data_IF_756577129447
#
_entry.id   IF_756577129447
#
_cell.length_a   1.000
_cell.length_b   1.000
_cell.length_c   1.000
_cell.angle_alpha   90.00
_cell.angle_beta   90.00
_cell.angle_gamma   90.00
#
_symmetry.space_group_name_H-M   'P 1'
#
loop_
_entity.id
_entity.type
_entity.pdbx_description
1 polymer ?
#
# COMPACT_ATOMS: atom_id res chain seq x y z
N UNK A 1 6.34 3.73 18.90
CA UNK A 1 6.76 2.69 19.81
C UNK A 1 7.45 2.48 18.43
N UNK A 2 7.22 1.39 16.96
CA UNK A 2 7.79 0.72 16.05
C UNK A 2 8.82 1.48 15.61
N UNK A 3 8.83 2.83 14.95
CA UNK A 3 9.59 3.48 14.14
C UNK A 3 11.12 3.70 14.88
N UNK A 4 10.87 3.73 16.58
CA UNK A 4 12.28 4.18 17.25
C UNK A 4 12.60 2.64 17.30
N UNK A 5 11.76 1.63 17.29
CA UNK A 5 12.67 0.00 17.20
C UNK A 5 13.28 -0.10 16.46
N UNK A 6 12.76 0.39 15.39
CA UNK A 6 13.21 0.46 13.80
C UNK A 6 14.57 0.79 13.52
N UNK A 7 14.22 2.17 14.35
CA UNK A 7 15.74 3.13 13.96
C UNK A 7 16.78 2.60 14.40
N UNK A 8 16.49 1.94 15.79
CA UNK A 8 17.59 1.63 16.69
C UNK A 8 18.37 0.34 15.53
N UNK A 9 17.74 -0.50 15.23
CA UNK A 9 18.25 -1.70 14.57
C UNK A 9 19.06 -0.81 13.08
N UNK A 10 18.33 -0.20 13.03
CA UNK A 10 19.20 0.93 11.71
C UNK A 10 20.06 1.30 12.50
N UNK A 11 20.13 1.87 13.44
CA UNK A 11 21.70 2.20 14.46
C UNK A 11 22.72 1.36 14.64
N UNK A 12 22.31 -0.46 14.65
CA UNK A 12 23.36 -0.96 14.91
C UNK A 12 23.65 -1.35 13.05
N UNK A 13 23.64 -1.02 11.88
CA UNK A 13 24.30 -1.40 10.88
C UNK A 13 24.63 0.38 10.41
N UNK A 14 24.03 1.11 10.65
CA UNK A 14 24.60 2.67 9.70
C UNK A 14 24.42 3.55 11.58
N UNK A 15 25.47 4.34 11.85
CA UNK A 15 25.04 5.24 12.58
C UNK A 15 24.13 6.59 12.16
N UNK A 16 23.26 6.14 13.27
CA UNK A 16 22.49 8.20 13.06
C UNK A 16 23.32 9.01 12.92
N UNK A 17 22.71 10.24 12.36
CA UNK A 17 23.33 11.89 12.10
C UNK A 17 23.38 12.47 13.90
N UNK A 18 22.46 11.66 14.73
CA UNK A 18 21.78 12.41 16.08
C UNK A 18 21.67 10.84 16.77
N UNK A 19 21.79 11.20 17.93
CA UNK A 19 20.99 9.95 19.06
C UNK A 19 19.72 9.85 18.97
N UNK A 20 19.28 9.00 19.07
CA UNK A 20 17.56 8.55 18.74
C UNK A 20 17.04 9.43 19.68
N UNK A 21 17.12 9.40 20.94
CA UNK A 21 16.62 10.40 22.03
C UNK A 21 16.63 11.54 21.39
N UNK A 22 17.09 12.25 20.65
CA UNK A 22 16.94 13.58 20.40
C UNK A 22 16.68 14.16 19.12
N UNK A 23 16.00 12.78 18.57
CA UNK A 23 15.27 12.69 17.64
C UNK A 23 13.65 13.05 18.26
N UNK A 24 12.81 14.14 17.25
CA UNK A 24 11.28 14.74 17.56
C UNK A 24 10.62 13.73 16.66
N UNK A 25 9.71 13.01 16.82
CA UNK A 25 8.84 11.89 16.07
C UNK A 25 7.64 12.27 16.87
N UNK A 26 7.17 12.44 15.42
CA UNK A 26 5.34 13.04 15.72
C UNK A 26 4.73 12.06 15.01
N UNK A 27 3.72 11.24 15.48
CA UNK A 27 2.38 10.20 15.16
C UNK A 27 1.67 10.99 14.49
N UNK A 28 0.95 10.57 12.66
CA UNK A 28 -0.17 11.02 12.37
C UNK A 28 -1.50 11.14 13.23
N UNK A 29 -2.36 11.58 13.22
CA UNK A 29 -3.12 11.31 14.00
C UNK A 29 -4.31 10.30 13.67
N UNK A 30 -4.65 9.22 14.63
CA UNK A 30 -5.61 8.28 14.25
C UNK A 30 -6.85 8.17 13.39
N UNK A 31 -7.24 9.65 13.46
CA UNK A 31 -8.40 10.02 12.34
C UNK A 31 -8.61 9.86 11.05
N UNK A 32 -6.93 10.43 10.52
CA UNK A 32 -6.15 10.19 9.70
C UNK A 32 -6.29 9.18 8.68
N UNK A 33 -5.62 8.23 9.71
CA UNK A 33 -5.95 6.82 9.26
C UNK A 33 -6.88 6.36 8.82
N UNK A 34 -8.04 6.91 9.50
CA UNK A 34 -9.65 5.61 9.18
C UNK A 34 -9.73 6.89 8.34
N UNK A 35 -9.92 7.86 7.76
CA UNK A 35 -11.15 8.79 7.06
C UNK A 35 -10.67 8.71 5.96
N UNK A 36 -9.12 8.61 5.74
CA UNK A 36 -8.07 8.50 4.22
C UNK A 36 -7.48 10.36 4.23
N UNK A 37 -6.68 10.37 4.29
CA UNK A 37 -5.76 11.07 4.27
C UNK A 37 -5.54 12.43 3.21
N UNK A 38 -6.32 11.52 2.19
CA UNK A 38 -6.62 12.29 0.77
C UNK A 38 -7.50 13.53 0.66
N UNK A 39 -8.52 13.16 1.74
CA UNK A 39 -9.86 13.83 1.65
C UNK A 39 -9.45 15.75 1.71
N UNK A 40 -8.01 15.93 2.67
CA UNK A 40 -8.15 17.46 2.50
C UNK A 40 -8.73 18.05 3.93
N UNK A 41 -8.89 16.83 4.90
CA UNK A 41 -9.36 17.48 6.28
C UNK A 41 -8.76 17.31 7.06
N UNK A 42 -7.11 17.45 6.99
CA UNK A 42 -5.99 17.46 8.06
C UNK A 42 -5.23 18.77 7.99
N UNK A 43 -5.16 19.51 8.60
CA UNK A 43 -4.25 20.47 8.26
C UNK A 43 -2.58 19.89 8.93
N UNK A 44 -2.03 19.60 7.93
CA UNK A 44 -0.52 19.11 8.72
C UNK A 44 0.54 20.74 8.32
N UNK A 45 0.31 21.62 8.45
CA UNK A 45 1.23 22.52 8.63
C UNK A 45 1.87 22.76 9.76
N UNK A 46 1.54 22.44 10.99
CA UNK A 46 1.52 22.69 12.15
C UNK A 46 2.64 21.54 12.42
N UNK A 47 2.90 20.60 11.21
CA UNK A 47 3.64 19.82 11.35
C UNK A 47 5.13 19.76 10.48
N UNK A 48 5.31 20.89 9.84
CA UNK A 48 6.13 21.57 9.16
C UNK A 48 6.63 22.60 9.50
N UNK A 49 6.64 23.22 10.56
CA UNK A 49 7.36 24.27 10.87
C UNK A 49 8.71 24.47 11.58
N UNK A 50 9.10 23.31 11.64
CA UNK A 50 11.03 23.19 11.42
C UNK A 50 11.22 23.14 10.26
N UNK A 51 10.77 22.82 9.00
CA UNK A 51 10.92 22.46 7.50
C UNK A 51 11.34 24.15 7.10
N UNK A 52 10.39 24.63 7.57
CA UNK A 52 10.19 26.43 7.43
C UNK A 52 11.36 27.21 8.31
N UNK A 53 12.20 26.61 9.55
CA UNK A 53 13.03 27.24 9.79
C UNK A 53 14.85 26.44 9.47
N UNK A 54 14.23 25.62 8.34
CA UNK A 54 15.57 25.64 7.69
C UNK A 54 15.50 23.68 8.13
N UNK A 55 15.34 23.08 8.82
CA UNK A 55 15.66 21.48 8.91
C UNK A 55 14.59 21.13 7.89
N UNK A 56 15.69 19.86 8.26
CA UNK A 56 15.16 18.84 7.28
C UNK A 56 14.36 18.04 8.28
N UNK A 57 12.86 17.39 7.26
CA UNK A 57 11.83 16.54 7.81
C UNK A 57 11.60 15.22 6.82
N UNK A 58 11.67 13.92 8.28
CA UNK A 58 11.54 12.74 7.58
C UNK A 58 9.85 12.32 7.85
N UNK A 59 9.16 11.96 6.49
CA UNK A 59 7.78 11.10 6.53
C UNK A 59 8.73 9.49 6.08
N UNK A 60 8.03 9.23 7.10
CA UNK A 60 8.24 7.41 7.28
C UNK A 60 6.49 6.44 7.01
N UNK A 61 6.88 5.78 7.00
CA UNK A 61 5.66 4.46 7.30
C UNK A 61 6.29 3.74 7.81
N UNK A 62 5.35 2.55 7.98
CA UNK A 62 6.47 1.04 8.89
C UNK A 62 5.60 -0.30 7.87
N UNK A 63 4.79 0.45 7.13
CA UNK A 63 3.88 -0.79 5.77
C UNK A 63 5.17 -0.29 4.33
N UNK A 64 5.25 0.69 3.90
CA UNK A 64 6.18 0.68 2.65
C UNK A 64 6.03 2.33 2.80
N UNK A 65 6.16 2.71 1.53
CA UNK A 65 6.38 3.68 0.96
C UNK A 65 4.90 4.86 1.84
N UNK A 66 5.48 5.74 2.30
CA UNK A 66 4.41 6.89 3.14
C UNK A 66 3.62 7.55 2.09
N UNK A 67 2.50 7.73 2.06
CA UNK A 67 1.02 8.44 1.30
C UNK A 67 0.82 7.74 -0.14
N UNK A 68 0.80 6.24 -0.38
CA UNK A 68 1.03 5.23 -1.24
C UNK A 68 0.41 4.06 -0.45
N UNK A 69 -1.07 4.14 -0.67
CA UNK A 69 -1.75 2.97 0.21
C UNK A 69 -1.78 3.16 1.79
N UNK A 70 -1.04 4.33 2.08
CA UNK A 70 -1.05 5.07 3.56
C UNK A 70 -1.23 6.35 4.10
N UNK A 71 -1.12 6.60 5.12
CA UNK A 71 -1.14 8.07 5.68
C UNK A 71 -0.32 9.06 5.08
N UNK A 72 0.08 10.04 4.30
CA UNK A 72 1.07 11.15 4.15
C UNK A 72 0.53 12.47 3.24
N UNK A 73 -0.10 12.09 2.44
CA UNK A 73 -0.67 12.73 1.29
C UNK A 73 -1.05 14.05 1.89
N UNK A 74 -1.51 14.41 2.90
CA UNK A 74 -1.53 15.60 3.21
C UNK A 74 -0.72 16.34 3.76
N UNK A 75 0.85 15.41 3.97
CA UNK A 75 1.79 16.15 4.43
C UNK A 75 2.74 16.84 3.77
N UNK A 76 2.71 15.73 2.53
CA UNK A 76 3.09 16.01 1.18
C UNK A 76 2.44 17.11 0.20
N UNK A 77 1.19 17.44 0.79
CA UNK A 77 0.13 18.73 -0.24
C UNK A 77 0.98 19.71 0.64
N UNK A 78 0.41 20.02 2.02
CA UNK A 78 0.71 21.16 2.92
C UNK A 78 2.15 22.02 2.56
N UNK A 79 3.91 20.87 1.90
CA UNK A 79 4.87 21.12 2.14
C UNK A 79 4.66 21.69 0.79
N UNK A 80 4.09 21.37 -0.43
CA UNK A 80 4.24 22.05 -1.90
C UNK A 80 3.07 23.36 -1.50
N UNK A 81 2.59 23.32 -1.02
CA UNK A 81 1.50 24.30 -0.50
C UNK A 81 2.29 26.03 0.08
N UNK A 82 3.36 25.33 0.83
CA UNK A 82 4.23 25.94 1.36
C UNK A 82 5.79 26.20 1.11
N UNK A 83 6.00 25.44 -0.29
CA UNK A 83 6.57 26.24 -1.05
C UNK A 83 8.34 25.05 -0.44
N UNK A 84 7.71 24.48 0.22
CA UNK A 84 8.93 23.08 1.09
C UNK A 84 8.97 22.36 0.09
N UNK A 85 10.63 22.13 -0.49
CA UNK A 85 11.03 20.66 -1.42
C UNK A 85 11.04 19.57 -1.09
N UNK A 86 10.13 18.68 -1.87
CA UNK A 86 9.91 17.42 -1.55
C UNK A 86 10.52 16.23 -2.11
N UNK A 87 11.61 15.83 -1.52
CA UNK A 87 12.06 14.83 -2.40
C UNK A 87 11.60 13.32 -1.71
N UNK A 88 11.29 12.58 -2.70
CA UNK A 88 10.78 11.18 -2.29
C UNK A 88 11.64 10.19 -2.48
N UNK A 89 12.23 9.63 -1.72
CA UNK A 89 13.14 8.43 -1.53
C UNK A 89 12.95 7.06 -2.11
N UNK A 90 14.07 6.31 -2.37
CA UNK A 90 13.62 4.80 -3.08
C UNK A 90 13.44 4.25 -2.11
N UNK A 91 12.55 3.28 -2.35
CA UNK A 91 11.73 2.12 -1.40
C UNK A 91 11.47 1.14 -1.79
N UNK A 92 10.96 0.26 -0.90
CA UNK A 92 10.26 -0.93 -1.62
C UNK A 92 8.60 -0.77 -1.53
N UNK A 93 7.94 -0.92 -2.67
CA UNK A 93 6.25 -0.62 -2.61
C UNK A 93 5.59 -1.75 -3.18
N UNK A 94 4.95 -2.31 -2.22
CA UNK A 94 4.73 -3.71 -2.00
C UNK A 94 3.70 -3.83 -3.14
N UNK A 95 3.13 -2.74 -3.70
CA UNK A 95 2.03 -2.79 -4.45
C UNK A 95 2.82 -2.97 -6.34
N UNK A 96 3.95 -1.89 -6.41
CA UNK A 96 4.68 -2.45 -7.22
C UNK A 96 5.77 -3.84 -7.67
N UNK A 97 5.79 -3.96 -6.89
CA UNK A 97 6.50 -4.97 -5.99
C UNK A 97 5.33 -6.52 -6.91
N UNK A 98 4.22 -6.43 -6.17
CA UNK A 98 3.09 -7.29 -6.85
C UNK A 98 3.05 -7.47 -8.41
N UNK A 99 2.97 -6.23 -8.64
CA UNK A 99 2.81 -5.87 -10.51
C UNK A 99 3.90 -6.79 -11.17
N UNK A 100 5.86 -6.21 -10.52
CA UNK A 100 6.26 -6.50 -11.16
C UNK A 100 6.84 -8.13 -11.10
N UNK A 101 5.90 -8.82 -10.66
CA UNK A 101 6.07 -10.49 -10.07
C UNK A 101 4.78 -10.84 -10.72
N UNK A 102 3.90 -10.53 -10.79
CA UNK A 102 2.38 -10.99 -11.41
C UNK A 102 2.64 -11.51 -12.76
N UNK A 103 3.20 -10.88 -13.73
CA UNK A 103 3.15 -11.12 -15.25
C UNK A 103 2.26 -10.25 -15.47
N UNK A 104 1.71 -9.30 -15.07
CA UNK A 104 0.35 -8.32 -15.66
C UNK A 104 0.85 -7.15 -16.42
N UNK A 105 -0.04 -6.53 -16.65
CA UNK A 105 0.10 -5.46 -17.51
C UNK A 105 1.02 -4.17 -16.91
N UNK A 106 1.51 -4.13 -16.71
CA UNK A 106 2.75 -2.76 -15.90
C UNK A 106 2.79 -1.39 -16.57
N UNK A 107 2.49 -0.70 -17.66
CA UNK A 107 2.06 -0.04 -18.81
C UNK A 107 0.84 0.66 -18.20
N UNK A 108 -0.13 -0.38 -17.93
CA UNK A 108 -1.56 0.38 -17.57
C UNK A 108 -2.03 -0.23 -16.50
N UNK A 109 -2.17 0.05 -15.22
CA UNK A 109 -2.53 0.07 -14.04
C UNK A 109 -3.38 1.12 -13.21
N UNK A 110 -4.21 0.23 -12.38
CA UNK A 110 -4.92 1.12 -10.82
C UNK A 110 -4.94 0.67 -9.90
N UNK A 111 -3.94 1.08 -8.82
CA UNK A 111 -4.89 0.99 -7.62
C UNK A 111 -5.90 1.17 -6.97
N UNK A 112 -6.75 0.61 -6.62
CA UNK A 112 -7.85 0.62 -6.04
C UNK A 112 -8.18 0.29 -4.64
N UNK A 113 -7.27 0.66 -3.86
CA UNK A 113 -7.83 -0.02 -2.45
C UNK A 113 -8.20 -1.24 -2.19
N UNK A 114 -9.15 -1.15 -0.90
CA UNK A 114 -9.84 -2.31 -0.36
C UNK A 114 -10.88 -2.50 -1.04
N UNK A 115 -11.31 -3.65 -1.29
CA UNK A 115 -12.27 -4.28 -2.15
C UNK A 115 -13.64 -3.86 -0.91
N UNK A 116 -14.98 -4.09 -1.32
CA UNK A 116 -15.96 -4.07 -0.31
C UNK A 116 -16.07 -5.25 0.57
N UNK A 117 -16.46 -5.01 2.12
CA UNK A 117 -16.54 -5.92 2.95
C UNK A 117 -17.81 -6.81 2.81
N UNK A 118 -18.78 -6.20 2.05
CA UNK A 118 -20.41 -7.05 2.28
C UNK A 118 -20.02 -7.69 1.03
N UNK A 119 -20.46 -9.25 0.87
CA UNK A 119 -20.27 -10.20 -0.44
C UNK A 119 -21.02 -9.71 -1.45
N UNK A 120 -22.15 -9.12 -1.43
CA UNK A 120 -22.64 -8.49 -2.69
C UNK A 120 -22.12 -7.79 -3.51
N UNK A 121 -21.91 -6.84 -2.50
CA UNK A 121 -20.95 -5.53 -3.20
C UNK A 121 -19.83 -5.48 -3.95
N UNK A 122 -18.91 -6.84 -3.14
CA UNK A 122 -18.08 -6.96 -3.05
C UNK A 122 -17.98 -8.04 -4.54
N UNK A 123 -18.56 -8.50 -4.77
CA UNK A 123 -18.80 -9.37 -5.92
C UNK A 123 -19.53 -8.12 -7.28
N UNK A 124 -20.21 -7.86 -6.90
CA UNK A 124 -20.60 -6.40 -7.95
C UNK A 124 -19.11 -5.86 -8.42
N UNK A 125 -18.54 -5.35 -7.48
CA UNK A 125 -17.11 -4.36 -7.74
C UNK A 125 -16.38 -5.54 -8.10
N UNK A 126 -15.71 -6.34 -8.26
CA UNK A 126 -14.85 -7.29 -8.96
C UNK A 126 -15.51 -7.98 -10.24
N UNK A 127 -16.27 -7.86 -10.39
CA UNK A 127 -17.71 -7.55 -11.36
C UNK A 127 -17.15 -6.39 -12.74
N UNK A 128 -16.88 -5.59 -12.01
CA UNK A 128 -16.81 -4.04 -12.49
C UNK A 128 -15.05 -4.03 -12.82
N UNK A 129 -14.74 -3.91 -12.10
CA UNK A 129 -13.18 -4.24 -12.04
C UNK A 129 -12.59 -5.11 -13.55
N UNK A 130 -13.04 -6.32 -13.23
CA UNK A 130 -12.93 -7.27 -14.27
C UNK A 130 -13.21 -6.87 -15.92
N UNK A 131 -14.34 -6.12 -15.64
CA UNK A 131 -14.79 -5.54 -16.91
C UNK A 131 -13.98 -4.28 -17.77
N UNK A 132 -13.57 -3.93 -16.28
CA UNK A 132 -12.75 -2.52 -17.17
C UNK A 132 -11.30 -3.17 -17.67
N UNK A 133 -11.00 -4.33 -16.66
CA UNK A 133 -9.23 -4.85 -16.90
C UNK A 133 -9.75 -5.42 -18.78
N UNK A 134 -10.83 -6.00 -18.98
CA UNK A 134 -10.90 -6.92 -20.07
C UNK A 134 -11.16 -5.84 -21.06
N UNK A 135 -11.70 -4.62 -21.40
CA UNK A 135 -12.24 -3.41 -21.80
C UNK A 135 -11.08 -2.86 -22.30
N UNK A 136 -10.39 -2.47 -21.20
CA UNK A 136 -9.02 -1.46 -21.37
C UNK A 136 -7.34 -2.60 -21.24
N UNK A 137 -7.35 -3.34 -21.18
CA UNK A 137 -6.07 -3.74 -20.84
C UNK A 137 -5.51 -3.77 -19.56
N UNK A 138 -6.55 -2.69 -18.41
CA UNK A 138 -5.51 -1.72 -17.51
C UNK A 138 -5.79 -3.02 -16.40
N UNK A 139 -4.16 -3.08 -15.66
CA UNK A 139 -4.17 -4.39 -14.68
C UNK A 139 -4.83 -3.77 -13.27
N UNK A 140 -5.43 -4.16 -12.63
CA UNK A 140 -6.54 -3.27 -11.06
C UNK A 140 -6.21 -4.31 -9.89
N UNK A 141 -5.23 -3.45 -9.43
CA UNK A 141 -4.06 -3.86 -8.43
C UNK A 141 -5.53 -3.58 -6.78
N UNK A 142 -5.61 -4.47 -6.18
CA UNK A 142 -6.19 -3.79 -4.59
C UNK A 142 -5.50 -4.63 -3.53
N UNK A 143 -5.58 -4.81 -2.43
CA UNK A 143 -5.08 -4.68 -1.06
C UNK A 143 -6.01 -5.63 -0.39
N UNK A 144 -5.80 -6.54 0.62
CA UNK A 144 -6.42 -7.41 1.66
C UNK A 144 -5.38 -7.46 2.94
N UNK A 145 -6.59 -7.26 4.22
CA UNK A 145 -6.08 -7.75 5.13
C UNK A 145 -5.52 -9.58 5.46
N UNK A 146 -4.79 -10.25 6.10
CA UNK A 146 -4.67 -11.89 6.23
C UNK A 146 -5.98 -12.25 6.64
N UNK A 147 -6.64 -11.59 7.87
CA UNK A 147 -7.91 -12.16 8.21
C UNK A 147 -9.24 -12.15 7.47
N UNK A 148 -9.35 -11.52 6.30
CA UNK A 148 -10.10 -11.48 5.38
C UNK A 148 -9.94 -12.43 3.96
N UNK A 149 -8.61 -12.96 3.95
CA UNK A 149 -7.96 -13.28 2.47
C UNK A 149 -9.08 -14.26 2.02
N UNK A 150 -9.36 -15.67 2.70
CA UNK A 150 -10.15 -16.63 2.61
C UNK A 150 -11.12 -16.54 1.96
N UNK A 151 -12.44 -14.95 2.56
CA UNK A 151 -13.33 -14.78 1.78
C UNK A 151 -13.32 -14.59 0.86
N UNK A 152 -12.17 -13.25 0.57
CA UNK A 152 -12.10 -12.55 -0.67
C UNK A 152 -11.45 -13.36 -1.59
N UNK A 153 -10.44 -14.33 -1.75
CA UNK A 153 -10.22 -15.47 -2.60
C UNK A 153 -11.06 -16.50 -2.96
N UNK A 154 -12.25 -16.56 -1.93
CA UNK A 154 -13.54 -17.67 -2.47
C UNK A 154 -14.65 -16.66 -3.24
N UNK A 155 -14.53 -15.14 -3.42
CA UNK A 155 -15.30 -14.13 -3.86
C UNK A 155 -14.24 -14.18 -5.21
N UNK A 156 -13.49 -13.68 -5.60
CA UNK A 156 -13.18 -14.04 -6.84
C UNK A 156 -12.93 -15.03 -7.78
N UNK A 157 -12.64 -16.38 -6.79
CA UNK A 157 -12.51 -17.48 -7.39
C UNK A 157 -14.25 -18.03 -8.52
N UNK A 158 -14.91 -17.60 -7.55
CA UNK A 158 -16.66 -17.63 -7.78
C UNK A 158 -17.04 -16.45 -8.71
N UNK A 159 -16.19 -15.65 -9.04
CA UNK A 159 -17.06 -14.22 -9.25
C UNK A 159 -16.57 -14.00 -10.71
N UNK A 160 -15.11 -13.82 -10.89
CA UNK A 160 -14.41 -13.61 -12.22
C UNK A 160 -14.70 -15.00 -13.43
N UNK A 161 -14.29 -14.45 -14.23
CA UNK A 161 -14.45 -15.52 -15.52
C UNK A 161 -13.06 -16.23 -15.41
N UNK A 162 -13.20 -17.40 -16.03
CA UNK A 162 -12.66 -18.56 -15.97
C UNK A 162 -11.07 -18.46 -16.63
N UNK A 163 -11.00 -18.05 -18.11
CA UNK A 163 -9.96 -17.02 -18.78
C UNK A 163 -9.16 -15.68 -17.91
N UNK A 164 -9.71 -15.27 -16.70
CA UNK A 164 -9.45 -14.08 -16.36
C UNK A 164 -8.11 -14.27 -15.63
N UNK A 165 -7.05 -13.74 -15.49
CA UNK A 165 -6.13 -13.96 -14.51
C UNK A 165 -5.65 -13.42 -13.26
N UNK A 166 -5.56 -14.00 -12.43
CA UNK A 166 -5.38 -13.33 -11.08
C UNK A 166 -4.39 -13.76 -10.48
N UNK A 167 -3.17 -12.66 -9.94
CA UNK A 167 -2.03 -12.90 -9.50
C UNK A 167 -2.49 -12.50 -7.59
N UNK A 168 -1.76 -13.41 -7.37
CA UNK A 168 -1.74 -13.40 -5.42
C UNK A 168 -0.08 -13.27 -4.97
N UNK A 169 -0.15 -12.21 -4.20
CA UNK A 169 1.00 -12.03 -3.99
C UNK A 169 1.09 -12.31 -2.48
N UNK A 170 2.02 -12.53 -1.53
CA UNK A 170 2.39 -12.10 -0.33
C UNK A 170 3.23 -12.30 0.14
N UNK A 171 3.59 -11.37 1.23
CA UNK A 171 5.07 -11.61 2.28
C UNK A 171 6.20 -10.97 1.08
N UNK A 172 5.80 -10.20 0.45
CA UNK A 172 6.77 -9.81 -0.28
C UNK A 172 7.97 -9.19 0.21
N UNK A 173 9.23 -9.49 -0.07
CA UNK A 173 10.48 -9.24 0.61
C UNK A 173 11.05 -9.85 1.99
N UNK A 174 10.20 -10.83 1.77
CA UNK A 174 10.11 -11.70 3.18
C UNK A 174 10.56 -13.07 2.59
N UNK A 175 11.97 -13.90 3.30
CA UNK A 175 12.20 -15.10 2.92
C UNK A 175 11.16 -16.09 2.13
N UNK A 176 10.03 -15.58 3.10
CA UNK A 176 9.22 -16.89 2.47
C UNK A 176 7.82 -16.00 1.34
N UNK A 177 7.97 -14.68 0.49
CA UNK A 177 7.76 -14.42 -0.04
C UNK A 177 6.74 -15.15 -1.39
N UNK A 178 5.77 -15.17 -1.66
CA UNK A 178 4.97 -15.47 -2.69
C UNK A 178 4.32 -14.90 -3.57
N UNK A 179 4.50 -15.00 -5.18
CA UNK A 179 3.88 -14.57 -6.15
C UNK A 179 2.95 -15.59 -6.99
N UNK A 180 1.88 -16.25 -6.97
CA UNK A 180 0.97 -17.10 -7.79
C UNK A 180 0.42 -16.09 -8.72
N UNK A 181 0.65 -16.23 -10.19
CA UNK A 181 -0.41 -16.09 -11.23
C UNK A 181 -1.26 -16.95 -12.05
N UNK A 182 -1.96 -17.33 -12.18
CA UNK A 182 -2.81 -18.01 -12.71
C UNK A 182 -4.24 -17.54 -13.45
N UNK A 183 -5.26 -18.65 -14.60
CA UNK A 183 -5.70 -18.13 -14.59
C UNK A 183 -6.97 -18.94 -13.68
N UNK A 184 -8.45 -18.06 -13.50
CA UNK A 184 -9.00 -18.09 -12.80
C UNK A 184 -9.99 -19.73 -12.66
N UNK A 185 -9.87 -20.53 -13.75
CA UNK A 185 -9.75 -21.49 -14.17
C UNK A 185 -8.57 -22.89 -13.51
N UNK A 186 -8.00 -22.30 -13.71
CA UNK A 186 -6.36 -23.49 -12.53
C UNK A 186 -6.66 -22.99 -11.10
N UNK A 187 -7.19 -21.14 -10.19
CA UNK A 187 -7.17 -21.37 -9.15
C UNK A 187 -8.40 -22.13 -8.58
N UNK A 188 -9.62 -22.42 -9.29
CA UNK A 188 -10.18 -23.59 -8.90
C UNK A 188 -9.99 -24.43 -8.70
N UNK A 189 -9.19 -24.76 -9.56
CA UNK A 189 -8.60 -26.78 -9.44
C UNK A 189 -7.63 -26.79 -8.22
N UNK A 190 -6.81 -25.51 -7.77
CA UNK A 190 -5.95 -25.65 -6.55
C UNK A 190 -6.16 -24.14 -5.69
N UNK A 191 -7.16 -24.03 -4.80
CA UNK A 191 -7.57 -22.97 -4.24
C UNK A 191 -5.93 -22.90 -3.42
N UNK A 192 -4.99 -21.40 -3.51
CA UNK A 192 -4.19 -21.46 -2.62
C UNK A 192 -4.90 -20.48 -1.14
N UNK A 193 -4.45 -20.93 -0.35
CA UNK A 193 -4.69 -20.12 0.90
C UNK A 193 -3.46 -19.02 0.65
N UNK A 194 -3.44 -17.87 0.83
CA UNK A 194 -2.63 -16.70 0.68
C UNK A 194 -1.93 -17.23 2.63
N UNK A 195 -1.15 -17.55 3.08
CA UNK A 195 -0.45 -18.28 3.91
C UNK A 195 -0.71 -16.59 5.14
N UNK A 196 -0.70 -16.58 5.78
CA UNK A 196 -1.11 -15.39 7.24
C UNK A 196 0.54 -15.21 7.41
#
# INVERSE_FOLDING_TARGET
KTTRAYLKRVNEVVALCQPLQALNITELPREVHKKGDHTGNFDARPLLAAALQGHDIGLGSESGMPAVADPGSSVVRAAHDLGIEVIALTGPVSLLLALASSGLNGQSFAFVGYLPQEPNERAKRIRELESLALRTGQTQLFIETPYRNAAMMQSLVQTLQPNTRLAVCSGLTLTRGVCRSETIQNWRHQPAVADN
#
